data_IF_118682597990
#
_entry.id   IF_118682597990
#
_cell.length_a   1.000
_cell.length_b   1.000
_cell.length_c   1.000
_cell.angle_alpha   90.00
_cell.angle_beta   90.00
_cell.angle_gamma   90.00
#
_symmetry.space_group_name_H-M   'P 1'
#
loop_
_entity.id
_entity.type
_entity.pdbx_description
1 polymer ?
#
# COMPACT_ATOMS: atom_id res chain seq x y z
N UNK A 1 -35.44 46.63 -25.56
CA UNK A 1 -35.16 44.99 -25.61
C UNK A 1 -34.02 44.24 -25.79
N UNK A 2 -32.87 45.40 -26.07
CA UNK A 2 -31.88 44.51 -25.60
C UNK A 2 -31.27 44.07 -24.21
N UNK A 3 -31.62 44.81 -23.08
CA UNK A 3 -31.13 44.47 -21.71
C UNK A 3 -31.94 43.29 -21.75
N UNK A 4 -32.56 43.04 -21.34
CA UNK A 4 -33.17 41.61 -21.30
C UNK A 4 -32.65 40.40 -21.87
N UNK A 5 -32.64 40.65 -22.83
CA UNK A 5 -31.70 39.59 -24.13
C UNK A 5 -30.32 39.57 -23.38
N UNK A 6 -29.47 40.32 -22.95
CA UNK A 6 -28.08 40.25 -22.74
C UNK A 6 -28.44 39.25 -20.85
N UNK A 7 -29.40 39.49 -20.21
CA UNK A 7 -29.48 39.06 -18.77
C UNK A 7 -29.58 37.34 -18.70
N UNK A 8 -30.39 36.90 -20.33
CA UNK A 8 -30.75 35.54 -20.28
C UNK A 8 -29.12 35.09 -20.83
N UNK A 9 -28.97 35.43 -21.71
CA UNK A 9 -27.51 35.24 -22.11
C UNK A 9 -26.47 34.69 -21.14
N UNK A 10 -26.35 35.63 -20.82
CA UNK A 10 -25.20 35.91 -18.91
C UNK A 10 -25.76 34.64 -18.30
N UNK A 11 -27.46 34.39 -17.77
CA UNK A 11 -28.18 33.26 -17.02
C UNK A 11 -27.09 32.03 -17.95
N UNK A 12 -27.56 32.32 -18.60
CA UNK A 12 -26.87 30.69 -19.67
C UNK A 12 -25.85 30.17 -19.48
N UNK A 13 -24.87 31.29 -19.50
CA UNK A 13 -22.98 30.85 -19.43
C UNK A 13 -23.36 30.51 -18.35
N UNK A 14 -23.81 31.39 -17.39
CA UNK A 14 -23.75 30.86 -15.53
C UNK A 14 -23.87 29.41 -15.24
N UNK A 15 -25.38 29.18 -15.91
CA UNK A 15 -25.63 27.62 -15.76
C UNK A 15 -24.66 26.52 -16.37
N UNK A 16 -24.15 26.97 -17.75
CA UNK A 16 -23.02 25.91 -18.35
C UNK A 16 -21.98 26.03 -17.87
N UNK A 17 -21.55 27.08 -16.98
CA UNK A 17 -20.07 26.76 -15.78
C UNK A 17 -20.31 26.59 -14.70
N UNK A 18 -21.35 26.55 -14.34
CA UNK A 18 -22.13 26.00 -13.40
C UNK A 18 -22.29 24.02 -13.33
N UNK A 19 -22.65 23.59 -14.17
CA UNK A 19 -22.86 22.60 -14.62
C UNK A 19 -21.21 21.29 -15.02
N UNK A 20 -20.36 22.38 -15.73
CA UNK A 20 -18.85 22.29 -16.21
C UNK A 20 -18.00 22.16 -14.97
N UNK A 21 -18.31 23.16 -14.29
CA UNK A 21 -17.27 23.20 -12.69
C UNK A 21 -17.63 22.37 -11.60
N UNK A 22 -19.28 22.14 -11.34
CA UNK A 22 -19.73 22.29 -9.82
C UNK A 22 -19.27 20.56 -9.97
N UNK A 23 -19.60 19.44 -10.73
CA UNK A 23 -18.96 17.32 -11.03
C UNK A 23 -17.43 17.97 -10.57
N UNK A 24 -16.45 18.75 -11.40
CA UNK A 24 -14.86 19.02 -11.00
C UNK A 24 -14.57 19.75 -9.54
N UNK A 25 -15.04 20.08 -9.07
CA UNK A 25 -14.94 20.63 -7.34
C UNK A 25 -15.52 19.60 -6.75
N UNK A 26 -16.88 19.15 -7.24
CA UNK A 26 -17.46 17.96 -6.15
C UNK A 26 -16.27 16.66 -6.10
N UNK A 27 -15.83 16.33 -7.32
CA UNK A 27 -14.78 15.05 -7.31
C UNK A 27 -13.18 15.39 -6.83
N UNK A 28 -12.78 16.58 -6.76
CA UNK A 28 -11.48 17.03 -5.83
C UNK A 28 -11.82 17.20 -4.81
N UNK A 29 -13.15 17.32 -4.04
CA UNK A 29 -13.52 17.41 -2.94
C UNK A 29 -13.41 16.18 -2.08
N UNK A 30 -14.46 15.24 -3.14
CA UNK A 30 -14.31 14.06 -2.61
C UNK A 30 -13.31 13.11 -2.26
N UNK A 31 -12.24 13.48 -3.18
CA UNK A 31 -10.80 12.86 -3.38
C UNK A 31 -9.80 13.55 -2.52
N UNK A 32 -10.34 14.91 -1.90
CA UNK A 32 -9.72 15.09 -0.20
C UNK A 32 -9.79 14.86 0.28
N UNK A 33 -11.81 14.29 1.10
CA UNK A 33 -12.32 13.65 1.95
C UNK A 33 -11.63 12.19 1.77
N UNK A 34 -11.65 11.48 1.02
CA UNK A 34 -10.99 9.88 0.78
C UNK A 34 -9.56 10.05 1.33
N UNK A 35 -8.70 10.76 0.64
CA UNK A 35 -7.08 11.11 1.17
C UNK A 35 -7.18 11.54 2.64
N UNK A 36 -7.92 12.45 3.19
CA UNK A 36 -7.78 12.84 4.32
C UNK A 36 -8.56 11.69 5.48
N UNK A 37 -9.66 10.67 4.96
CA UNK A 37 -9.60 9.37 6.01
C UNK A 37 -8.81 8.03 5.69
N UNK A 38 -8.28 8.44 4.85
CA UNK A 38 -7.12 7.39 4.49
C UNK A 38 -5.78 7.56 5.72
N UNK A 39 -5.64 8.81 5.43
CA UNK A 39 -4.31 9.47 6.14
C UNK A 39 -4.61 9.34 7.84
N UNK A 40 -5.59 9.60 8.01
CA UNK A 40 -6.18 9.16 9.45
C UNK A 40 -6.43 7.59 9.88
N UNK A 41 -7.00 7.03 9.02
CA UNK A 41 -6.71 5.65 9.20
C UNK A 41 -5.31 5.25 9.38
N UNK A 42 -4.58 5.44 8.44
CA UNK A 42 -3.24 4.88 8.51
C UNK A 42 -2.25 5.51 9.87
N UNK A 43 -2.65 6.53 10.38
CA UNK A 43 -1.89 7.31 11.29
C UNK A 43 -2.74 6.59 12.43
N UNK A 44 -3.45 6.27 13.06
CA UNK A 44 -4.31 5.71 13.85
C UNK A 44 -3.42 4.07 14.12
N UNK A 45 -3.31 3.46 12.85
CA UNK A 45 -2.80 1.77 12.80
C UNK A 45 -1.25 1.92 13.07
N UNK A 46 -0.54 3.14 12.70
CA UNK A 46 0.64 2.94 12.48
C UNK A 46 1.51 2.45 13.37
N UNK A 47 0.90 3.00 14.98
CA UNK A 47 2.09 2.38 15.96
C UNK A 47 1.79 0.41 15.98
N UNK A 48 0.27 0.10 15.82
CA UNK A 48 0.41 -1.47 15.75
C UNK A 48 0.69 -1.49 14.89
N UNK A 49 1.17 -1.58 13.18
CA UNK A 49 1.36 -1.99 12.44
C UNK A 49 3.12 -2.36 11.70
N UNK A 50 3.50 -1.19 12.91
CA UNK A 50 5.46 -1.14 12.99
C UNK A 50 6.01 -2.33 13.04
N UNK A 51 5.43 -2.64 14.06
CA UNK A 51 5.95 -4.30 14.42
C UNK A 51 5.91 -5.70 12.87
N UNK A 52 4.65 -5.57 12.78
CA UNK A 52 4.46 -6.44 10.90
C UNK A 52 5.34 -6.15 9.87
N UNK A 53 5.35 -4.62 9.97
CA UNK A 53 6.28 -3.99 8.51
C UNK A 53 7.63 -4.29 8.79
N UNK A 54 8.28 -4.01 9.82
CA UNK A 54 9.68 -4.45 10.55
C UNK A 54 10.32 -6.04 10.01
N UNK A 55 9.03 -6.76 10.46
CA UNK A 55 9.05 -8.10 10.23
C UNK A 55 8.86 -8.71 9.24
N UNK A 56 7.79 -8.42 8.25
CA UNK A 56 7.84 -8.50 6.73
C UNK A 56 9.19 -7.91 6.35
N UNK A 57 9.96 -6.93 6.32
CA UNK A 57 10.76 -6.23 5.79
C UNK A 57 12.33 -7.40 5.84
N UNK A 58 12.22 -8.21 7.47
CA UNK A 58 13.40 -8.93 7.84
C UNK A 58 13.13 -10.03 7.10
N UNK A 59 12.02 -10.30 7.20
CA UNK A 59 11.64 -12.12 6.45
C UNK A 59 12.20 -11.88 4.73
N UNK A 60 11.72 -10.90 3.86
CA UNK A 60 11.89 -10.47 2.68
C UNK A 60 13.73 -10.47 2.08
N UNK A 61 14.25 -9.87 3.34
CA UNK A 61 15.70 -9.24 3.29
C UNK A 61 16.55 -10.67 3.93
N UNK A 62 15.97 -11.33 4.41
CA UNK A 62 16.30 -13.28 5.12
C UNK A 62 17.22 -12.68 6.27
N UNK A 63 16.56 -11.52 6.81
CA UNK A 63 17.73 -10.88 8.37
C UNK A 63 16.76 -11.20 9.43
N UNK A 64 15.32 -11.91 9.23
CA UNK A 64 13.98 -11.98 10.29
C UNK A 64 15.25 -13.45 11.81
N UNK A 65 14.73 -12.23 12.70
CA UNK A 65 14.84 -12.95 13.83
C UNK A 65 13.75 -13.03 14.76
N UNK A 66 13.23 -14.25 15.27
CA UNK A 66 13.90 -15.72 14.99
C UNK A 66 13.12 -15.81 13.25
N UNK A 67 13.84 -17.00 12.88
CA UNK A 67 13.68 -17.24 11.42
C UNK A 67 12.41 -17.22 10.98
N UNK A 68 11.84 -17.27 9.80
CA UNK A 68 10.98 -16.99 9.00
C UNK A 68 9.84 -18.18 9.02
N UNK A 69 8.89 -18.30 9.82
CA UNK A 69 8.05 -19.58 9.67
C UNK A 69 6.39 -19.54 9.23
N UNK A 70 5.97 -20.24 8.87
CA UNK A 70 3.97 -20.48 8.12
C UNK A 70 3.51 -20.21 9.85
N UNK A 71 4.11 -20.80 10.92
CA UNK A 71 3.01 -20.29 11.98
C UNK A 71 3.13 -19.30 12.52
N UNK A 72 4.36 -18.46 11.94
CA UNK A 72 4.93 -16.95 12.87
C UNK A 72 4.33 -16.04 11.88
N UNK A 73 4.31 -16.30 10.79
CA UNK A 73 4.65 -15.30 9.61
C UNK A 73 3.27 -15.40 8.17
N UNK A 74 2.72 -16.59 8.58
CA UNK A 74 1.54 -16.71 7.61
C UNK A 74 1.95 -16.47 6.29
N UNK A 75 1.57 -15.73 5.14
CA UNK A 75 1.96 -15.67 3.83
C UNK A 75 2.67 -14.71 3.44
N UNK A 76 3.82 -14.20 4.52
CA UNK A 76 4.55 -13.72 4.79
C UNK A 76 6.23 -14.80 4.46
N UNK A 77 5.85 -15.47 4.93
CA UNK A 77 7.11 -16.85 5.21
C UNK A 77 6.87 -16.90 3.80
N UNK A 78 6.21 -17.28 2.30
CA UNK A 78 6.83 -18.11 1.02
C UNK A 78 6.92 -16.29 0.98
N UNK A 79 7.19 -14.89 1.02
CA UNK A 79 7.85 -13.66 0.97
C UNK A 79 9.71 -14.16 1.00
N UNK A 80 9.87 -14.78 1.87
CA UNK A 80 11.37 -14.91 2.94
C UNK A 80 12.18 -15.04 1.72
N UNK A 81 13.45 -14.34 1.57
CA UNK A 81 14.39 -14.94 0.65
C UNK A 81 15.03 -16.14 1.00
N UNK A 82 15.00 -16.31 2.19
CA UNK A 82 15.27 -18.84 2.67
C UNK A 82 14.51 -18.95 2.00
N UNK A 83 13.31 -18.85 1.78
CA UNK A 83 12.39 -19.75 0.74
C UNK A 83 12.46 -19.28 -0.96
N UNK A 84 13.02 -17.99 -1.27
CA UNK A 84 12.76 -17.96 -2.63
C UNK A 84 14.99 -18.21 -3.06
N UNK A 85 15.75 -18.15 -2.67
CA UNK A 85 17.20 -18.46 -2.62
C UNK A 85 17.30 -19.02 -4.14
N UNK A 86 16.52 -20.52 -3.91
CA UNK A 86 16.79 -21.46 -4.72
C UNK A 86 16.51 -20.73 -6.33
N UNK A 87 15.67 -20.34 -6.38
CA UNK A 87 15.13 -19.37 -7.81
C UNK A 87 16.11 -18.68 -8.38
N UNK A 88 16.96 -17.78 -7.03
CA UNK A 88 18.03 -16.70 -7.81
C UNK A 88 19.46 -17.30 -7.23
N UNK A 89 20.02 -18.32 -7.98
CA UNK A 89 21.11 -18.76 -7.80
C UNK A 89 22.51 -17.73 -7.25
N UNK A 90 22.37 -16.61 -8.19
CA UNK A 90 23.16 -15.68 -8.09
C UNK A 90 23.58 -14.91 -7.31
N UNK A 91 22.21 -14.39 -6.98
CA UNK A 91 22.07 -13.52 -5.63
C UNK A 91 22.30 -13.75 -4.35
N UNK A 92 22.98 -12.92 -4.27
CA UNK A 92 23.78 -13.01 -2.39
C UNK A 92 23.50 -12.35 -1.49
N UNK A 93 22.81 -11.25 -1.79
CA UNK A 93 22.37 -10.00 -0.84
C UNK A 93 20.81 -9.36 -1.55
N UNK A 94 19.70 -9.06 -0.48
CA UNK A 94 18.45 -8.84 -0.45
C UNK A 94 18.41 -7.32 -0.25
N UNK A 95 17.96 -6.11 -0.86
CA UNK A 95 17.76 -5.03 -0.03
C UNK A 95 16.62 -4.88 -0.21
N UNK A 96 15.39 -4.24 1.17
CA UNK A 96 14.22 -4.14 0.83
C UNK A 96 14.10 -2.43 1.22
N UNK A 97 13.20 -1.67 0.53
CA UNK A 97 13.15 -0.52 1.11
C UNK A 97 12.26 -0.47 2.23
N UNK A 98 12.20 0.49 3.12
CA UNK A 98 10.88 0.88 4.33
C UNK A 98 9.57 0.73 3.52
N UNK A 99 8.87 -0.18 4.01
CA UNK A 99 7.36 -0.61 3.67
C UNK A 99 6.51 0.69 4.08
N UNK A 100 5.95 1.21 3.00
CA UNK A 100 4.86 2.57 3.18
C UNK A 100 3.94 1.96 3.46
N UNK A 101 2.98 2.28 4.25
CA UNK A 101 1.58 2.13 4.38
C UNK A 101 0.72 3.45 3.80
N UNK A 102 -0.33 2.94 2.43
CA UNK A 102 -1.10 4.17 1.47
C UNK A 102 -2.55 4.16 2.23
N UNK A 103 -2.82 2.96 3.09
CA UNK A 103 -4.42 2.83 3.35
C UNK A 103 -4.50 1.54 4.22
N UNK A 104 -5.15 1.57 5.13
CA UNK A 104 -5.65 0.47 6.14
C UNK A 104 -6.98 0.69 6.26
N UNK A 105 -7.96 -0.43 5.72
CA UNK A 105 -9.18 -0.90 6.08
C UNK A 105 -9.76 -1.58 6.85
N UNK A 106 -10.50 -1.99 7.97
CA UNK A 106 -10.96 -2.60 8.75
C UNK A 106 -11.86 -4.10 7.75
N UNK A 107 -11.86 -4.51 8.26
CA UNK A 107 -12.51 -6.21 7.41
C UNK A 107 -13.62 -6.18 7.36
N UNK A 108 -14.25 -5.87 8.45
CA UNK A 108 -15.32 -5.96 9.58
C UNK A 108 -15.43 -7.21 10.52
N UNK A 109 -14.60 -7.96 10.64
CA UNK A 109 -14.23 -9.38 11.13
C UNK A 109 -13.21 -9.37 12.45
N UNK A 110 -12.35 -7.95 12.74
CA UNK A 110 -11.61 -8.12 13.27
C UNK A 110 -10.27 -7.89 12.91
N UNK A 111 -10.08 -7.98 11.35
CA UNK A 111 -8.69 -8.14 10.69
C UNK A 111 -9.11 -6.80 9.76
N UNK A 112 -7.70 -6.74 9.16
CA UNK A 112 -7.19 -5.12 8.10
C UNK A 112 -7.06 -5.74 6.89
N UNK A 113 -7.38 -4.94 6.04
CA UNK A 113 -6.80 -4.79 4.85
C UNK A 113 -6.05 -3.49 4.70
N UNK A 114 -4.63 -3.88 4.31
CA UNK A 114 -3.35 -3.05 4.52
C UNK A 114 -2.86 -2.51 3.12
N UNK A 115 -2.86 -1.61 2.24
CA UNK A 115 -2.37 -1.18 1.29
C UNK A 115 -0.85 -0.69 1.63
N UNK A 116 0.04 -1.69 0.71
CA UNK A 116 1.55 -1.21 0.94
C UNK A 116 2.66 -0.95 -0.06
N UNK A 117 3.15 -0.39 0.08
CA UNK A 117 4.27 0.03 -1.57
C UNK A 117 5.49 -0.23 -0.82
N UNK A 118 6.54 -1.07 -1.51
CA UNK A 118 7.75 -1.32 -1.27
C UNK A 118 8.37 -1.58 -2.49
N UNK A 119 9.99 -1.60 -2.28
CA UNK A 119 11.10 -1.68 -3.30
C UNK A 119 11.61 -3.14 -3.29
N UNK A 120 12.57 -4.06 -3.88
CA UNK A 120 12.88 -4.90 -3.88
C UNK A 120 14.32 -5.07 -4.99
N UNK A 121 15.52 -4.94 -4.15
CA UNK A 121 16.69 -4.76 -4.92
C UNK A 121 17.75 -6.15 -4.72
N UNK A 122 17.81 -7.09 -5.90
CA UNK A 122 18.85 -7.93 -5.53
C UNK A 122 20.24 -7.85 -5.82
N UNK A 123 21.17 -8.30 -5.25
CA UNK A 123 22.32 -8.17 -5.73
C UNK A 123 23.40 -9.59 -5.60
N UNK A 124 23.98 -9.35 -6.36
CA UNK A 124 25.35 -10.48 -6.80
C UNK A 124 26.52 -10.24 -6.33
N UNK A 125 27.41 -11.44 -6.13
CA UNK A 125 28.12 -11.17 -5.13
C UNK A 125 29.71 -10.59 -5.46
N UNK A 126 29.28 -9.61 -6.95
CA UNK A 126 30.39 -8.33 -7.12
C UNK A 126 30.15 -7.05 -6.70
N UNK A 127 28.44 -7.04 -6.02
CA UNK A 127 28.31 -5.82 -5.79
C UNK A 127 26.70 -5.00 -6.93
N UNK A 128 27.04 -6.33 -8.46
CA UNK A 128 26.12 -5.40 -9.06
C UNK A 128 24.80 -6.02 -8.79
N UNK A 129 23.79 -5.11 -9.03
CA UNK A 129 22.60 -5.42 -9.14
C UNK A 129 22.09 -6.51 -10.28
N UNK A 130 21.45 -7.76 -9.59
CA UNK A 130 20.57 -8.73 -10.28
C UNK A 130 19.73 -8.08 -11.07
N UNK A 131 18.62 -8.05 -9.81
CA UNK A 131 17.08 -7.47 -10.45
C UNK A 131 16.48 -7.01 -8.98
N UNK A 132 15.98 -5.98 -9.72
CA UNK A 132 15.08 -4.68 -9.21
C UNK A 132 13.64 -5.07 -9.60
N UNK A 133 12.79 -5.18 -8.26
CA UNK A 133 10.99 -4.43 -8.25
C UNK A 133 10.23 -3.89 -7.35
N UNK A 134 8.99 -3.52 -8.01
CA UNK A 134 9.01 -2.48 -7.03
C UNK A 134 7.20 -3.04 -7.00
N UNK A 135 6.49 -3.01 -5.81
CA UNK A 135 5.09 -3.16 -5.42
C UNK A 135 4.40 -2.29 -5.13
N UNK A 136 3.51 -1.59 -5.83
CA UNK A 136 2.95 0.01 -5.43
C UNK A 136 1.19 -0.36 -5.01
N UNK A 137 0.67 -0.09 -4.32
CA UNK A 137 -0.66 -0.64 -3.79
C UNK A 137 -0.59 -2.20 -3.78
N UNK A 138 0.05 -2.81 -3.02
CA UNK A 138 -0.01 -4.24 -2.63
C UNK A 138 -0.89 -4.73 -1.90
N UNK A 139 -1.25 -5.37 -1.50
CA UNK A 139 -3.22 -5.39 -0.73
C UNK A 139 -2.66 -6.64 0.60
N UNK A 140 -2.33 -6.64 1.03
CA UNK A 140 -1.72 -7.72 2.38
C UNK A 140 -3.47 -7.39 3.47
N UNK A 141 -3.61 -8.96 3.24
CA UNK A 141 -4.71 -8.63 4.68
C UNK A 141 -4.44 -9.66 5.74
N UNK A 142 -4.38 -8.52 6.98
CA UNK A 142 -3.86 -9.12 8.02
C UNK A 142 -4.85 -9.40 9.38
N UNK A 143 -5.09 -9.95 10.14
CA UNK A 143 -5.60 -10.80 11.29
C UNK A 143 -4.81 -10.63 12.60
N UNK A 144 -5.43 -10.41 13.83
CA UNK A 144 -4.84 -10.17 14.81
C UNK A 144 -4.36 -11.55 15.29
N UNK A 145 -2.85 -11.75 15.51
CA UNK A 145 -2.86 -13.69 15.90
C UNK A 145 -1.55 -13.54 16.92
N UNK A 146 -1.71 -14.14 18.05
CA UNK A 146 -0.79 -14.43 18.92
C UNK A 146 0.20 -13.05 19.87
N UNK A 147 0.38 -12.35 19.67
CA UNK A 147 1.06 -10.83 20.57
C UNK A 147 1.06 -9.96 18.99
N UNK A 148 0.48 -10.18 18.02
CA UNK A 148 0.88 -8.79 17.32
C UNK A 148 -0.22 -9.09 15.70
N UNK A 149 -0.26 -8.45 14.98
CA UNK A 149 -0.85 -8.63 13.16
C UNK A 149 0.02 -9.64 12.83
N UNK A 150 -0.62 -10.77 11.49
CA UNK A 150 -0.13 -12.03 11.15
C UNK A 150 -0.38 -11.61 9.89
N UNK A 151 -0.12 -11.56 8.54
CA UNK A 151 -0.61 -11.43 7.24
C UNK A 151 -0.73 -12.83 6.86
N UNK A 152 -2.60 -13.32 6.22
CA UNK A 152 -2.80 -14.81 6.01
C UNK A 152 -2.97 -14.53 4.35
N UNK A 153 -2.71 -13.56 4.29
CA UNK A 153 -3.04 -13.58 2.20
C UNK A 153 -2.59 -11.95 1.82
N UNK A 154 -1.73 -12.47 0.76
CA UNK A 154 -0.99 -11.19 -0.07
C UNK A 154 -1.74 -11.43 -1.58
N UNK A 155 -2.59 -10.32 -1.96
CA UNK A 155 -2.99 -10.13 -3.69
C UNK A 155 -2.04 -11.05 -4.71
N UNK A 156 -0.63 -10.79 -4.26
CA UNK A 156 0.35 -10.50 -5.36
C UNK A 156 1.19 -11.63 -5.18
N UNK A 157 1.08 -12.64 -5.65
CA UNK A 157 2.25 -13.57 -5.64
C UNK A 157 4.15 -13.30 -5.76
N UNK A 158 4.69 -13.82 -4.55
CA UNK A 158 6.07 -13.51 -5.10
C UNK A 158 6.75 -13.93 -6.21
#
# INVERSE_FOLDING_TARGET
>A
MRKRALISVVAALVVILAAVYAPRVWNTWQAERERAGRTERVGRYRGELQPLLERARAIMDGTADPPASEELDGELFYWGWDHRRGAYPDTTRVEVSPIEVTDVAPDGEGGLTVTVSFKVTQYRADGGVDSHASFVGDTWHARRGGSGWVVYRIETSP
#
